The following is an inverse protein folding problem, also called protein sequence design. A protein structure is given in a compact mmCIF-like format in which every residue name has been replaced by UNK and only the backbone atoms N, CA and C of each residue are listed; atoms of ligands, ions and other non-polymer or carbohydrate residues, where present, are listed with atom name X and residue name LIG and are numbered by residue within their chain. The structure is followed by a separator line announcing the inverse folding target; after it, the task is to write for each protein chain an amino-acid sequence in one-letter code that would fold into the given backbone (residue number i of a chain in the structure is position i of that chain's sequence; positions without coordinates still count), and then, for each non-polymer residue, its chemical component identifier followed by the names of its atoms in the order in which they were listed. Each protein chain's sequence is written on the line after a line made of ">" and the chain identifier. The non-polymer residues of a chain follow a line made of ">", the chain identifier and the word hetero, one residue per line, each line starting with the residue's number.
data_IF_936339503009
#
_entry.id   IF_936339503009
#
_cell.length_a   1.000
_cell.length_b   1.000
_cell.length_c   1.000
_cell.angle_alpha   90.00
_cell.angle_beta   90.00
_cell.angle_gamma   90.00
#
_symmetry.space_group_name_H-M   'P 1'
#
loop_
_entity.id
_entity.type
_entity.pdbx_description
1 polymer ?
#
# COMPACT_ATOMS: atom_id res chain seq x y z
N UNK A 1 -30.46 -8.26 -29.58
CA UNK A 1 -31.15 -6.96 -28.58
C UNK A 1 -29.89 -6.20 -27.23
N UNK A 2 -29.10 -5.35 -27.66
CA UNK A 2 -27.91 -5.31 -26.78
C UNK A 2 -28.05 -5.27 -25.46
N UNK A 3 -27.34 -5.40 -24.32
CA UNK A 3 -27.46 -5.50 -23.47
C UNK A 3 -26.72 -3.30 -23.00
N UNK A 4 -26.96 -2.85 -23.86
CA UNK A 4 -26.09 -1.48 -24.09
C UNK A 4 -26.76 -0.13 -23.47
N UNK A 5 -27.99 -0.91 -22.55
CA UNK A 5 -28.94 0.35 -21.86
C UNK A 5 -28.26 0.05 -20.45
N UNK A 6 -28.02 -0.82 -19.94
CA UNK A 6 -27.56 -0.71 -18.33
C UNK A 6 -26.14 -0.26 -18.51
N UNK A 7 -25.18 -0.67 -19.26
CA UNK A 7 -23.75 -0.48 -19.55
C UNK A 7 -23.89 1.62 -19.69
N UNK A 8 -25.09 1.95 -20.59
CA UNK A 8 -25.11 3.61 -20.47
C UNK A 8 -25.52 4.22 -19.19
N UNK A 9 -26.27 3.45 -18.76
CA UNK A 9 -26.98 3.70 -17.47
C UNK A 9 -26.29 3.65 -16.46
N UNK A 10 -24.90 2.56 -16.21
CA UNK A 10 -23.85 2.63 -15.27
C UNK A 10 -23.26 3.42 -15.69
N UNK A 11 -22.72 3.77 -16.75
CA UNK A 11 -21.79 5.21 -17.23
C UNK A 11 -22.33 6.59 -16.78
N UNK A 12 -23.86 6.65 -17.00
CA UNK A 12 -24.04 8.03 -16.68
C UNK A 12 -24.65 8.15 -15.69
N UNK A 13 -24.53 7.23 -14.43
CA UNK A 13 -24.57 6.96 -13.27
C UNK A 13 -23.33 7.04 -12.57
N UNK A 14 -22.21 6.94 -12.80
CA UNK A 14 -21.06 7.32 -13.20
C UNK A 14 -20.52 8.92 -12.88
N UNK A 15 -21.30 9.11 -13.72
CA UNK A 15 -21.02 10.98 -14.08
C UNK A 15 -21.83 11.70 -14.51
N UNK A 16 -22.66 11.36 -13.10
CA UNK A 16 -23.55 12.79 -12.48
C UNK A 16 -23.00 13.76 -11.28
N UNK A 17 -22.45 14.65 -11.85
CA UNK A 17 -22.31 15.65 -11.05
C UNK A 17 -22.91 16.64 -10.25
N UNK A 18 -23.26 16.40 -9.15
CA UNK A 18 -23.87 17.80 -7.72
C UNK A 18 -22.80 18.97 -7.76
N UNK A 19 -22.47 19.71 -8.79
CA UNK A 19 -21.52 20.36 -9.18
C UNK A 19 -21.05 21.69 -8.28
N UNK A 20 -21.74 21.97 -7.34
CA UNK A 20 -21.01 23.59 -6.87
C UNK A 20 -21.17 22.79 -4.84
N UNK A 21 -20.76 21.93 -4.78
CA UNK A 21 -20.45 21.33 -3.29
C UNK A 21 -19.15 20.26 -2.96
N UNK A 22 -19.18 20.20 -4.56
CA UNK A 22 -17.64 19.23 -5.05
C UNK A 22 -16.27 20.15 -4.89
N UNK A 23 -16.66 21.12 -5.50
CA UNK A 23 -14.66 21.26 -5.50
C UNK A 23 -13.44 22.16 -4.28
N UNK A 24 -14.49 22.49 -3.39
CA UNK A 24 -13.77 22.48 -2.42
C UNK A 24 -14.03 21.09 -1.58
N UNK A 25 -14.57 20.19 -1.44
CA UNK A 25 -14.47 18.97 -1.33
C UNK A 25 -13.98 18.50 -1.91
N UNK A 26 -13.50 18.29 -3.23
CA UNK A 26 -12.34 17.60 -4.04
C UNK A 26 -10.84 18.35 -3.75
N UNK A 27 -11.01 19.14 -3.45
CA UNK A 27 -9.96 20.06 -3.30
C UNK A 27 -9.30 19.72 -1.66
N UNK A 28 -9.98 19.84 -0.83
CA UNK A 28 -9.86 19.67 0.49
C UNK A 28 -9.22 17.40 0.38
N UNK A 29 -10.04 16.92 -0.56
CA UNK A 29 -9.67 15.93 -0.74
C UNK A 29 -8.50 15.47 -1.18
N UNK A 30 -8.06 16.47 -2.23
CA UNK A 30 -6.75 16.32 -2.97
C UNK A 30 -5.51 16.60 -1.96
N UNK A 31 -5.83 17.84 -0.88
CA UNK A 31 -5.29 17.81 -0.04
C UNK A 31 -4.78 16.91 0.50
N UNK A 32 -6.02 16.19 1.31
CA UNK A 32 -5.74 14.76 2.40
C UNK A 32 -5.22 13.96 1.55
N UNK A 33 -5.06 13.28 0.19
CA UNK A 33 -4.42 12.32 -0.49
C UNK A 33 -2.91 12.62 -0.59
N UNK A 34 -2.49 13.88 -0.82
CA UNK A 34 -1.10 14.49 -0.91
C UNK A 34 -0.14 14.51 0.36
N UNK A 35 -1.15 15.17 1.35
CA UNK A 35 -0.66 14.64 2.58
C UNK A 35 -0.72 13.41 3.42
N UNK A 36 -1.38 12.30 2.66
CA UNK A 36 -0.86 11.04 3.13
C UNK A 36 0.06 10.54 2.33
N UNK A 37 0.60 10.95 1.43
CA UNK A 37 1.84 10.30 0.58
C UNK A 37 2.94 9.75 1.76
N UNK A 38 2.88 10.46 2.97
CA UNK A 38 4.43 9.24 3.67
C UNK A 38 3.79 8.31 3.99
N UNK A 39 2.54 8.66 4.77
CA UNK A 39 2.06 6.99 5.15
C UNK A 39 1.59 5.85 4.09
N UNK A 40 1.26 6.41 2.79
CA UNK A 40 1.05 5.19 2.06
C UNK A 40 2.38 4.39 1.25
N UNK A 41 3.80 5.46 1.47
CA UNK A 41 4.84 5.33 1.40
C UNK A 41 5.50 4.07 2.33
N UNK A 42 4.52 4.13 3.46
CA UNK A 42 5.03 3.14 4.56
C UNK A 42 4.60 1.72 4.59
N UNK A 43 3.86 1.74 3.69
CA UNK A 43 2.54 0.42 3.81
C UNK A 43 3.34 -0.45 2.62
N UNK A 44 2.86 -1.89 3.27
CA UNK A 44 3.69 -3.40 2.13
C UNK A 44 3.20 -3.25 0.94
N UNK A 45 1.93 -2.38 0.32
CA UNK A 45 1.30 -1.85 -0.98
C UNK A 45 2.49 -1.07 -1.66
N UNK A 46 3.17 -0.07 -1.06
CA UNK A 46 4.00 0.41 -1.74
C UNK A 46 5.32 -0.36 -1.89
N UNK A 47 6.22 -0.52 -0.57
CA UNK A 47 7.50 -0.56 -0.59
C UNK A 47 7.58 -2.25 -1.05
N UNK A 48 6.54 -3.06 -1.16
CA UNK A 48 6.62 -4.68 -1.74
C UNK A 48 5.94 -4.70 -2.97
N UNK A 49 5.69 -2.78 -3.28
CA UNK A 49 5.06 -3.02 -4.90
C UNK A 49 5.78 -3.21 -5.96
N UNK A 50 5.65 -3.02 -6.96
CA UNK A 50 6.60 -2.85 -8.19
C UNK A 50 7.08 -1.20 -8.33
N UNK A 51 8.44 -1.70 -9.03
CA UNK A 51 8.94 -0.55 -9.22
C UNK A 51 8.02 1.08 -9.74
N UNK A 52 7.52 0.40 -11.16
CA UNK A 52 6.51 1.03 -12.13
C UNK A 52 5.36 1.82 -11.38
N UNK A 53 4.37 0.89 -10.14
CA UNK A 53 3.66 1.11 -9.46
C UNK A 53 4.22 2.10 -8.74
N UNK A 54 4.91 2.33 -7.98
CA UNK A 54 5.51 3.24 -6.89
C UNK A 54 5.63 4.68 -8.13
N UNK A 55 6.30 4.33 -8.73
CA UNK A 55 6.65 5.56 -9.87
C UNK A 55 5.49 5.98 -10.39
N UNK A 56 4.40 5.38 -10.91
CA UNK A 56 3.13 5.66 -11.20
C UNK A 56 2.84 6.78 -10.08
N UNK A 57 2.15 6.17 -8.67
CA UNK A 57 2.03 6.80 -7.40
C UNK A 57 2.92 8.20 -7.21
N UNK A 58 3.67 8.56 -7.14
CA UNK A 58 4.96 9.58 -6.74
C UNK A 58 4.41 10.61 -7.91
N UNK A 59 4.27 10.25 -9.48
CA UNK A 59 4.13 10.72 -10.38
C UNK A 59 2.91 11.71 -10.12
N UNK A 60 1.44 10.93 -9.75
CA UNK A 60 0.21 11.53 -9.31
C UNK A 60 0.24 12.31 -7.95
N UNK A 61 1.06 11.83 -6.89
CA UNK A 61 1.01 12.57 -6.27
C UNK A 61 2.17 14.20 -5.96
N UNK A 62 3.34 14.02 -7.64
CA UNK A 62 3.64 15.54 -8.02
C UNK A 62 2.22 16.32 -8.29
N UNK A 63 2.21 15.69 -9.59
CA UNK A 63 1.01 16.70 -10.43
C UNK A 63 0.09 16.70 -9.62
N UNK A 64 -0.66 16.05 -8.38
CA UNK A 64 -1.51 16.52 -7.39
C UNK A 64 -1.10 17.75 -6.84
N UNK A 65 -0.05 17.88 -6.51
CA UNK A 65 0.71 18.86 -5.29
C UNK A 65 0.63 20.20 -6.69
N UNK A 66 1.12 20.05 -7.73
CA UNK A 66 1.25 21.05 -8.39
C UNK A 66 0.05 21.58 -9.50
N UNK A 67 -1.31 20.47 -9.08
CA UNK A 67 -2.45 21.07 -9.04
C UNK A 67 -3.01 22.30 -7.96
N UNK A 68 -2.67 21.78 -6.89
CA UNK A 68 -3.27 22.64 -5.39
C UNK A 68 -2.16 24.03 -5.45
N UNK A 69 -1.13 23.86 -5.88
CA UNK A 69 -0.25 25.35 -6.00
C UNK A 69 -0.54 26.11 -7.15
N UNK A 70 -1.00 25.60 -8.17
CA UNK A 70 -2.04 26.63 -9.21
C UNK A 70 -3.41 26.94 -9.16
N UNK A 71 -2.68 28.56 -8.62
CA UNK A 71 -4.34 29.07 -8.17
C UNK A 71 -5.45 29.35 -9.06
N UNK A 72 -5.10 29.25 -10.74
CA UNK A 72 -6.00 29.16 -11.30
C UNK A 72 -6.62 27.91 -11.80
N UNK A 73 -6.47 26.82 -11.12
CA UNK A 73 -6.93 25.15 -11.03
C UNK A 73 -7.86 25.34 -11.17
N UNK A 74 -8.69 24.83 -12.62
CA UNK A 74 -10.15 24.37 -12.47
C UNK A 74 -10.32 23.00 -11.95
N UNK A 75 -11.98 23.22 -11.45
CA UNK A 75 -12.12 21.99 -11.03
C UNK A 75 -11.88 20.42 -11.49
N UNK A 76 -12.08 20.79 -13.10
CA UNK A 76 -11.83 19.34 -13.79
C UNK A 76 -10.46 19.16 -13.51
N UNK A 77 -9.29 20.00 -13.31
CA UNK A 77 -7.75 19.85 -13.02
C UNK A 77 -7.71 18.68 -11.45
N UNK A 78 -8.48 19.77 -10.47
CA UNK A 78 -8.22 19.04 -9.07
C UNK A 78 -9.05 17.65 -9.19
N UNK A 79 -10.01 17.93 -9.88
CA UNK A 79 -11.17 16.14 -9.62
C UNK A 79 -10.07 15.03 -10.39
N UNK A 80 -9.37 15.45 -11.88
CA UNK A 80 -8.66 14.80 -12.40
C UNK A 80 -7.18 14.21 -11.72
N UNK A 81 -6.76 14.76 -11.04
CA UNK A 81 -5.40 15.07 -9.84
C UNK A 81 -5.67 13.95 -8.99
N UNK A 82 -7.04 13.94 -8.42
CA UNK A 82 -7.28 13.51 -7.41
C UNK A 82 -7.79 12.02 -7.86
N UNK A 83 -8.30 11.71 -8.55
CA UNK A 83 -8.65 10.43 -9.51
C UNK A 83 -7.44 9.65 -10.06
N UNK A 84 -6.44 10.11 -10.57
CA UNK A 84 -5.19 9.83 -10.68
C UNK A 84 -4.00 9.25 -9.89
N UNK A 85 -4.37 9.99 -8.56
CA UNK A 85 -3.85 9.46 -6.94
C UNK A 85 -4.22 8.25 -6.66
N UNK A 86 -5.95 8.18 -6.77
CA UNK A 86 -6.78 7.47 -6.11
C UNK A 86 -6.42 5.86 -6.86
N UNK A 87 -6.25 5.81 -8.03
CA UNK A 87 -5.91 5.09 -9.35
C UNK A 87 -4.81 4.49 -8.90
N UNK A 88 -3.54 5.67 -8.79
CA UNK A 88 -2.26 4.80 -8.45
C UNK A 88 -1.84 4.09 -7.63
N UNK A 89 -2.97 4.90 -6.41
CA UNK A 89 -2.91 4.12 -4.78
C UNK A 89 -3.39 2.68 -4.92
N UNK A 90 -4.37 2.96 -5.76
CA UNK A 90 -5.47 1.53 -5.90
C UNK A 90 -4.26 0.02 -6.59
N UNK A 91 -3.29 0.60 -7.83
CA UNK A 91 -2.65 -0.34 -8.25
C UNK A 91 -0.83 -0.47 -7.19
N UNK A 92 -1.36 -0.52 -6.52
CA UNK A 92 -0.09 -0.53 -5.11
C UNK A 92 -0.21 -1.78 -4.64
N UNK A 93 -0.19 -2.74 -5.19
CA UNK A 93 0.00 -4.55 -4.82
C UNK A 93 1.07 -4.98 -4.45
N UNK A 94 1.36 -4.76 -3.36
CA UNK A 94 2.94 -4.94 -2.47
C UNK A 94 1.88 -6.03 -1.62
N UNK A 95 2.62 -6.99 -1.22
CA UNK A 95 1.95 -8.14 -0.02
C UNK A 95 2.83 -7.46 1.22
N UNK A 96 1.94 -8.19 2.26
CA UNK A 96 2.86 -7.86 3.73
C UNK A 96 3.73 -9.26 3.18
N UNK A 97 5.33 -9.13 3.63
CA UNK A 97 6.19 -9.81 4.40
C UNK A 97 5.63 -11.30 4.77
N UNK A 98 5.39 -12.49 4.10
CA UNK A 98 4.93 -13.56 5.08
C UNK A 98 6.38 -14.12 6.15
N UNK A 99 5.64 -13.96 7.46
CA UNK A 99 6.66 -14.43 8.35
C UNK A 99 6.00 -15.41 9.55
N UNK A 100 5.12 -16.24 8.71
CA UNK A 100 4.61 -17.35 9.11
C UNK A 100 5.42 -18.25 9.38
N UNK A 101 6.55 -18.87 8.46
CA UNK A 101 7.51 -19.95 8.74
C UNK A 101 8.49 -19.20 9.56
N UNK A 102 8.87 -18.57 9.72
CA UNK A 102 9.84 -17.73 10.63
C UNK A 102 9.31 -17.86 12.21
N UNK A 103 7.73 -17.50 12.39
CA UNK A 103 7.66 -17.57 13.67
C UNK A 103 6.97 -19.05 13.93
N UNK A 104 6.91 -19.91 12.94
CA UNK A 104 7.04 -21.60 13.57
C UNK A 104 7.92 -22.04 14.02
N UNK A 105 9.26 -21.48 13.11
CA UNK A 105 10.08 -21.64 13.48
C UNK A 105 10.91 -21.43 15.01
N UNK A 106 10.47 -20.45 15.21
CA UNK A 106 11.00 -19.83 16.95
C UNK A 106 9.51 -20.43 17.80
N UNK A 107 8.65 -20.49 17.51
CA UNK A 107 7.64 -21.25 18.36
C UNK A 107 7.97 -22.87 18.93
N UNK A 108 8.50 -23.73 17.90
CA UNK A 108 9.30 -24.93 18.07
C UNK A 108 10.42 -24.83 18.50
N UNK A 109 11.31 -23.51 18.41
CA UNK A 109 12.59 -23.70 19.42
C UNK A 109 12.91 -24.38 20.65
N UNK A 110 11.58 -24.09 21.77
CA UNK A 110 11.36 -24.82 22.86
C UNK A 110 11.61 -26.38 22.39
N UNK A 111 10.96 -26.66 22.02
CA UNK A 111 10.76 -28.50 21.76
C UNK A 111 12.28 -28.59 20.97
N UNK A 112 12.85 -28.44 20.14
CA UNK A 112 13.80 -28.39 19.69
C UNK A 112 14.63 -28.30 20.62
N UNK A 113 15.12 -27.48 21.31
CA UNK A 113 16.22 -27.73 22.57
C UNK A 113 15.91 -28.58 24.06
N UNK A 114 14.47 -28.90 23.98
CA UNK A 114 14.27 -30.47 24.42
C UNK A 114 14.96 -32.02 23.73
N UNK A 115 15.01 -31.84 22.32
CA UNK A 115 15.14 -33.02 21.42
C UNK A 115 16.58 -33.44 21.64
N UNK A 116 16.94 -34.70 21.79
CA UNK A 116 18.20 -35.31 21.94
C UNK A 116 19.21 -34.70 21.06
N UNK A 117 18.75 -34.19 19.98
CA UNK A 117 19.53 -33.44 18.94
C UNK A 117 20.09 -32.22 19.44
N UNK A 118 19.41 -31.49 20.23
CA UNK A 118 19.91 -30.40 20.73
C UNK A 118 20.96 -30.42 22.22
N UNK A 119 20.11 -31.29 22.78
CA UNK A 119 20.87 -31.95 24.10
C UNK A 119 22.28 -32.90 24.08
N UNK A 120 22.33 -33.27 23.13
CA UNK A 120 23.70 -33.92 22.64
C UNK A 120 24.34 -33.30 21.88
N UNK A 121 24.02 -32.30 21.16
CA UNK A 121 25.36 -31.07 20.53
C UNK A 121 26.79 -30.51 21.38
N UNK A 122 27.20 -29.90 20.99
CA UNK A 122 28.22 -30.10 21.38
C UNK A 122 28.01 -28.09 21.54
N UNK A 123 28.68 -27.62 22.28
CA UNK A 123 28.51 -26.15 22.78
C UNK A 123 28.28 -24.81 21.87
N UNK A 124 29.24 -25.49 21.12
CA UNK A 124 29.45 -24.14 19.88
C UNK A 124 28.07 -24.59 18.98
N UNK A 125 27.14 -25.60 19.10
CA UNK A 125 26.64 -26.05 17.60
C UNK A 125 25.24 -25.13 18.70
N UNK A 126 24.91 -26.18 19.78
CA UNK A 126 23.71 -24.89 20.88
C UNK A 126 23.69 -23.58 20.63
N UNK A 127 25.00 -22.54 20.87
CA UNK A 127 25.26 -21.38 20.81
C UNK A 127 24.79 -20.78 19.52
N UNK A 128 25.36 -21.34 18.49
CA UNK A 128 24.88 -21.22 16.88
C UNK A 128 22.91 -21.29 16.90
N UNK A 129 22.78 -22.29 17.19
CA UNK A 129 21.12 -22.40 17.21
C UNK A 129 20.74 -21.42 18.20
N UNK A 130 20.90 -21.11 19.13
CA UNK A 130 20.41 -20.21 20.54
C UNK A 130 20.11 -18.69 19.59
N UNK A 131 21.97 -18.40 19.23
CA UNK A 131 21.80 -16.96 18.56
C UNK A 131 20.75 -17.28 17.11
N UNK A 132 21.11 -18.19 16.06
CA UNK A 132 19.83 -17.99 15.36
C UNK A 132 18.48 -17.94 15.45
N UNK A 133 17.91 -18.53 16.77
CA UNK A 133 16.41 -18.33 17.33
C UNK A 133 16.27 -16.53 17.77
N UNK A 134 17.51 -16.80 18.18
CA UNK A 134 17.30 -15.13 19.26
C UNK A 134 17.63 -13.46 18.18
N UNK A 135 18.11 -14.41 17.01
CA UNK A 135 18.29 -13.52 15.97
C UNK A 135 16.90 -13.37 14.75
N UNK A 136 15.84 -14.43 15.04
CA UNK A 136 14.95 -14.54 14.18
C UNK A 136 13.64 -13.76 15.57
N UNK A 137 13.88 -13.37 16.44
CA UNK A 137 13.09 -12.75 17.19
C UNK A 137 13.00 -11.38 17.19
N UNK A 138 13.88 -10.91 17.02
CA UNK A 138 14.38 -9.16 16.79
C UNK A 138 14.05 -8.83 15.87
#
# INVERSE_FOLDING_TARGET
>A
MDCLPLKELETANNNLNGDAKTEAANKAALEAAVKDAPNVRNTSAYYNGSEEAQTAYNNAIKSGQAVLDNPDATATQITDALNAINTAKGNLKGEATDKSALQTAVDNSATVKESNNYTNADETQKTAYDNAVTAAQT
#
